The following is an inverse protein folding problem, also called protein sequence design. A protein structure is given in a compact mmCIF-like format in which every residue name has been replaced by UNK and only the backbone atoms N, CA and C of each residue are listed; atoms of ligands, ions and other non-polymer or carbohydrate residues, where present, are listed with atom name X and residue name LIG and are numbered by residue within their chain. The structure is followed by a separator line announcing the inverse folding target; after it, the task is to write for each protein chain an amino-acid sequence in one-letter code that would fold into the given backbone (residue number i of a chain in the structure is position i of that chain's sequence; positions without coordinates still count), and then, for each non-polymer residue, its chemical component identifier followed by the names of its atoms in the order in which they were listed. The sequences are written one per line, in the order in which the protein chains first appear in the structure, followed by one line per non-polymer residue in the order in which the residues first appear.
data_IF_314919118676
#
_entry.id   IF_314919118676
#
_cell.length_a   1.000
_cell.length_b   1.000
_cell.length_c   1.000
_cell.angle_alpha   90.00
_cell.angle_beta   90.00
_cell.angle_gamma   90.00
#
_symmetry.space_group_name_H-M   'P 1'
#
loop_
_entity.id
_entity.type
_entity.pdbx_description
1 polymer ?
#
# COMPACT_ATOMS: atom_id res chain seq x y z
N UNK A 1 -0.50 18.62 16.46
CA UNK A 1 -1.18 17.67 15.87
C UNK A 1 -1.94 19.21 14.77
N UNK A 2 -2.04 18.42 13.45
CA UNK A 2 -2.20 19.06 12.25
C UNK A 2 -3.71 19.32 12.15
N UNK A 3 -4.17 20.52 11.66
CA UNK A 3 -5.70 20.80 11.77
C UNK A 3 -5.89 20.11 10.37
N UNK A 4 -5.33 19.06 9.65
CA UNK A 4 -5.78 18.98 8.29
C UNK A 4 -6.23 17.57 8.48
N UNK A 5 -6.32 16.55 9.58
CA UNK A 5 -7.28 16.18 10.04
C UNK A 5 -8.73 16.07 9.87
N UNK A 6 -9.23 17.33 10.44
CA UNK A 6 -10.26 17.71 10.70
C UNK A 6 -11.06 17.77 9.44
N UNK A 7 -10.34 17.92 8.32
CA UNK A 7 -11.32 17.82 7.02
C UNK A 7 -12.14 16.85 6.87
N UNK A 8 -13.53 17.47 7.65
CA UNK A 8 -14.96 16.44 7.24
C UNK A 8 -15.08 16.22 5.57
N UNK A 9 -14.66 14.90 5.33
CA UNK A 9 -14.60 14.38 3.96
C UNK A 9 -16.26 14.17 3.92
N UNK A 10 -17.14 15.02 3.25
CA UNK A 10 -18.10 14.66 2.39
C UNK A 10 -18.27 13.81 1.76
N UNK A 11 -18.71 12.66 2.18
CA UNK A 11 -18.36 11.62 2.09
C UNK A 11 -19.26 11.42 0.38
N UNK A 12 -18.77 11.76 -0.32
CA UNK A 12 -19.14 12.05 -2.15
C UNK A 12 -20.61 11.35 -2.33
N UNK A 13 -21.76 12.93 -3.02
CA UNK A 13 -22.57 11.42 -3.07
C UNK A 13 -22.74 10.22 -3.40
N UNK A 14 -22.71 9.25 -2.66
CA UNK A 14 -22.62 7.21 -2.82
C UNK A 14 -24.59 7.74 -3.14
N UNK A 15 -24.67 7.04 -4.25
CA UNK A 15 -25.61 6.27 -4.82
C UNK A 15 -26.46 5.34 -3.95
N UNK A 16 -27.28 6.05 -2.90
CA UNK A 16 -28.09 5.62 -2.07
C UNK A 16 -28.65 4.58 -2.74
N UNK A 17 -28.60 3.14 -2.27
CA UNK A 17 -29.49 1.74 -2.93
C UNK A 17 -30.95 2.26 -2.40
N UNK A 18 -31.73 1.97 -3.66
CA UNK A 18 -33.07 1.83 -3.72
C UNK A 18 -32.93 0.47 -2.51
N UNK A 19 -34.05 0.47 -1.76
CA UNK A 19 -34.32 -0.30 -0.75
C UNK A 19 -36.36 -1.10 -0.54
N UNK A 20 -36.70 -1.68 -0.65
CA UNK A 20 -37.72 -2.23 -0.65
C UNK A 20 -38.43 -2.19 0.69
N UNK A 21 -39.80 -2.12 1.19
CA UNK A 21 -40.00 -2.92 2.21
C UNK A 21 -39.66 -4.04 2.56
N UNK A 22 -40.07 -4.81 1.86
CA UNK A 22 -40.19 -6.70 2.00
C UNK A 22 -38.90 -6.73 2.89
N UNK A 23 -37.84 -6.03 1.78
CA UNK A 23 -36.37 -6.30 2.13
C UNK A 23 -35.86 -6.01 3.57
N UNK A 24 -36.61 -4.68 4.20
CA UNK A 24 -36.36 -3.62 5.55
C UNK A 24 -37.00 -4.79 6.31
N UNK A 25 -38.19 -5.60 6.58
CA UNK A 25 -38.65 -6.57 7.11
C UNK A 25 -37.94 -7.68 7.37
N UNK A 26 -37.26 -8.37 6.43
CA UNK A 26 -36.46 -9.52 6.36
C UNK A 26 -35.20 -8.78 6.94
N UNK A 27 -34.75 -7.87 6.99
CA UNK A 27 -33.32 -7.98 7.27
C UNK A 27 -33.66 -7.34 9.22
N UNK A 28 -34.81 -6.62 9.16
CA UNK A 28 -35.56 -6.20 10.80
C UNK A 28 -35.36 -7.36 11.38
N UNK A 29 -36.15 -8.68 10.93
CA UNK A 29 -36.56 -10.20 11.43
C UNK A 29 -35.40 -10.78 11.64
N UNK A 30 -34.09 -11.26 10.63
CA UNK A 30 -32.72 -11.31 10.90
C UNK A 30 -32.09 -10.83 12.00
N UNK A 31 -32.01 -9.40 11.77
CA UNK A 31 -31.22 -8.73 13.06
C UNK A 31 -31.70 -9.26 14.62
N UNK A 32 -33.14 -9.31 14.21
CA UNK A 32 -33.69 -9.04 16.00
C UNK A 32 -33.25 -10.93 16.49
N UNK A 33 -33.14 -11.94 15.32
CA UNK A 33 -32.91 -13.13 15.74
C UNK A 33 -31.13 -13.29 16.20
N UNK A 34 -30.91 -12.20 15.96
CA UNK A 34 -29.11 -12.52 15.79
C UNK A 34 -28.67 -13.02 14.82
N UNK A 35 -29.01 -13.18 13.22
CA UNK A 35 -28.37 -13.56 12.35
C UNK A 35 -28.52 -12.75 11.36
N UNK A 36 -28.00 -11.29 11.44
CA UNK A 36 -28.07 -9.99 10.57
C UNK A 36 -27.18 -10.72 9.30
N UNK A 37 -28.04 -11.28 8.26
CA UNK A 37 -27.49 -11.85 6.85
C UNK A 37 -27.21 -10.37 5.44
N UNK A 38 -26.08 -10.36 4.85
CA UNK A 38 -26.32 -9.41 3.78
C UNK A 38 -27.45 -10.00 2.70
N UNK A 39 -29.02 -9.34 2.75
CA UNK A 39 -29.75 -9.72 1.95
C UNK A 39 -29.27 -9.21 0.55
N UNK A 40 -28.45 -8.07 0.24
CA UNK A 40 -28.40 -7.63 -1.11
C UNK A 40 -27.05 -7.78 -1.56
N UNK A 41 -26.63 -8.92 -1.99
CA UNK A 41 -25.48 -8.36 -3.16
C UNK A 41 -26.04 -9.36 -4.41
N UNK A 42 -26.66 -8.59 -5.40
CA UNK A 42 -27.07 -9.45 -6.60
C UNK A 42 -25.44 -9.73 -7.42
N UNK A 43 -24.48 -9.45 -7.10
CA UNK A 43 -23.24 -10.63 -7.32
C UNK A 43 -23.02 -11.46 -6.36
N UNK A 44 -23.72 -11.92 -5.56
CA UNK A 44 -22.82 -13.11 -4.18
C UNK A 44 -23.92 -14.30 -4.23
N UNK A 45 -25.11 -14.39 -5.06
CA UNK A 45 -25.69 -15.22 -4.68
C UNK A 45 -25.58 -16.41 -5.34
N UNK A 46 -24.44 -16.46 -6.54
CA UNK A 46 -24.20 -18.23 -6.76
C UNK A 46 -22.22 -17.73 -7.29
N UNK A 47 -21.61 -17.76 -6.60
CA UNK A 47 -20.02 -18.38 -6.55
C UNK A 47 -19.63 -19.59 -5.66
N UNK A 48 -19.70 -20.68 -6.71
CA UNK A 48 -19.34 -21.49 -6.11
C UNK A 48 -18.11 -21.29 -5.53
N UNK A 49 -17.72 -22.08 -3.68
CA UNK A 49 -16.28 -21.77 -3.74
C UNK A 49 -15.43 -21.61 -4.11
N UNK A 50 -15.21 -23.07 -5.09
CA UNK A 50 -14.41 -23.15 -5.92
C UNK A 50 -13.79 -21.69 -6.62
N UNK A 51 -14.47 -21.09 -7.17
CA UNK A 51 -14.28 -19.71 -7.95
C UNK A 51 -14.04 -18.77 -6.87
N UNK A 52 -14.19 -18.87 -5.98
CA UNK A 52 -14.44 -17.50 -4.19
C UNK A 52 -12.42 -17.76 -4.29
N UNK A 53 -12.21 -19.28 -4.36
CA UNK A 53 -10.62 -19.74 -4.25
C UNK A 53 -9.73 -19.26 -5.17
N UNK A 54 -9.75 -19.73 -6.23
CA UNK A 54 -9.48 -19.26 -7.39
C UNK A 54 -9.30 -17.67 -7.75
N UNK A 55 -10.48 -16.99 -7.73
CA UNK A 55 -10.03 -15.37 -7.62
C UNK A 55 -9.76 -14.87 -6.31
N UNK A 56 -9.64 -15.45 -5.17
CA UNK A 56 -8.63 -15.05 -4.01
C UNK A 56 -7.27 -15.12 -4.62
N UNK A 57 -7.08 -16.48 -4.90
CA UNK A 57 -5.41 -17.07 -5.68
C UNK A 57 -4.76 -15.94 -6.71
N UNK A 58 -5.96 -15.49 -7.78
CA UNK A 58 -5.44 -14.47 -8.52
C UNK A 58 -5.20 -12.96 -8.02
N UNK A 59 -5.56 -12.81 -7.03
CA UNK A 59 -5.59 -11.69 -6.19
C UNK A 59 -4.62 -11.34 -5.70
N UNK A 60 -3.97 -12.80 -4.96
CA UNK A 60 -2.79 -12.47 -4.29
C UNK A 60 -1.62 -12.65 -5.19
N UNK A 61 -1.80 -13.21 -6.68
CA UNK A 61 -0.76 -13.47 -7.89
C UNK A 61 -0.39 -12.18 -8.38
N UNK A 62 -1.78 -11.33 -8.38
CA UNK A 62 -1.63 -9.74 -8.69
C UNK A 62 -1.00 -8.68 -7.69
N UNK A 63 -1.20 -9.14 -6.26
CA UNK A 63 -0.63 -8.27 -5.13
C UNK A 63 0.88 -8.20 -5.25
N UNK A 64 1.56 -9.56 -5.84
CA UNK A 64 3.19 -9.76 -5.95
C UNK A 64 3.62 -8.86 -7.07
N UNK A 65 2.46 -8.60 -8.17
CA UNK A 65 2.94 -7.28 -8.67
C UNK A 65 2.52 -5.66 -7.69
N UNK A 66 3.17 -5.81 -6.99
CA UNK A 66 3.43 -4.67 -6.43
C UNK A 66 3.46 -3.75 -7.79
N UNK A 67 3.11 -3.59 -8.27
CA UNK A 67 3.23 -2.46 -9.97
C UNK A 67 2.17 -1.09 -9.65
N UNK A 68 2.61 -0.15 -9.58
CA UNK A 68 1.99 1.32 -9.80
C UNK A 68 1.72 2.25 -8.43
N UNK A 69 2.33 1.29 -7.12
CA UNK A 69 2.25 2.58 -5.95
C UNK A 69 3.06 3.39 -5.87
N UNK A 70 2.50 4.46 -5.92
CA UNK A 70 3.47 6.49 -6.75
C UNK A 70 4.67 6.29 -5.69
N UNK A 71 5.97 6.53 -5.83
CA UNK A 71 7.00 6.10 -5.06
C UNK A 71 6.73 7.52 -3.65
N UNK A 72 7.03 6.79 -2.43
CA UNK A 72 6.68 8.19 -1.15
C UNK A 72 8.21 9.30 -1.56
N UNK A 73 7.56 10.82 -1.49
CA UNK A 73 8.46 11.63 -1.45
C UNK A 73 9.13 11.96 -0.12
N UNK A 74 10.13 11.77 -0.29
CA UNK A 74 11.66 11.75 0.77
C UNK A 74 12.57 13.70 0.35
N UNK A 75 12.90 14.21 1.52
CA UNK A 75 14.09 14.84 1.64
C UNK A 75 15.10 14.86 2.27
N UNK A 76 16.30 14.65 1.30
CA UNK A 76 17.75 13.90 2.14
C UNK A 76 18.26 15.35 2.07
N UNK A 77 19.25 15.53 3.35
CA UNK A 77 20.00 15.94 3.70
C UNK A 77 21.61 15.80 3.02
N UNK A 78 22.45 16.06 2.11
CA UNK A 78 23.14 15.36 1.78
C UNK A 78 24.99 16.57 1.94
N UNK A 79 26.06 16.28 1.85
CA UNK A 79 26.98 17.19 1.40
C UNK A 79 27.07 17.73 0.09
N UNK A 80 27.68 18.82 0.16
CA UNK A 80 27.52 19.89 -1.28
C UNK A 80 28.59 18.62 -2.19
N UNK A 81 29.75 18.23 -1.98
CA UNK A 81 30.34 16.87 -2.51
C UNK A 81 29.52 16.28 -2.92
N UNK A 82 28.43 15.21 -2.04
CA UNK A 82 27.68 14.48 -2.99
C UNK A 82 26.48 15.33 -3.63
N UNK A 83 26.11 16.07 -3.71
CA UNK A 83 25.27 16.65 -4.48
C UNK A 83 25.81 16.86 -5.96
N UNK A 84 27.02 17.53 -6.09
CA UNK A 84 27.79 17.53 -7.25
C UNK A 84 27.72 16.46 -7.95
N UNK A 85 28.79 15.35 -7.32
CA UNK A 85 28.39 13.82 -8.04
C UNK A 85 27.30 13.38 -8.31
N UNK A 86 26.18 13.36 -7.81
CA UNK A 86 25.30 12.81 -7.77
C UNK A 86 24.50 13.93 -9.30
N UNK A 87 24.83 15.03 -9.35
CA UNK A 87 24.36 16.25 -10.71
C UNK A 87 25.32 15.28 -12.10
N UNK A 88 26.41 15.46 -11.92
CA UNK A 88 27.57 14.96 -12.54
C UNK A 88 27.08 13.60 -13.28
N UNK A 89 26.77 12.13 -12.30
CA UNK A 89 26.30 11.16 -12.58
C UNK A 89 24.80 10.78 -12.97
N UNK A 90 24.21 12.02 -12.68
CA UNK A 90 22.81 12.00 -13.36
C UNK A 90 22.76 12.39 -15.01
N UNK A 91 23.63 13.39 -15.18
CA UNK A 91 23.94 14.11 -16.96
C UNK A 91 24.86 12.95 -17.34
N UNK A 92 25.73 12.07 -16.68
CA UNK A 92 26.09 11.02 -17.81
C UNK A 92 25.43 10.40 -18.29
N UNK A 93 24.83 9.57 -17.00
CA UNK A 93 23.62 8.58 -17.31
C UNK A 93 22.58 8.42 -17.90
N UNK A 94 22.37 10.05 -17.48
CA UNK A 94 20.95 10.02 -18.50
C UNK A 94 20.10 9.43 -17.36
N UNK A 95 19.78 9.02 -15.84
CA UNK A 95 19.08 8.47 -15.01
C UNK A 95 18.50 9.71 -14.24
N UNK A 96 17.49 9.64 -13.26
CA UNK A 96 17.04 10.81 -12.62
C UNK A 96 17.67 10.04 -11.06
N UNK A 97 18.22 11.52 -10.53
CA UNK A 97 19.03 11.30 -9.73
C UNK A 97 18.23 10.36 -8.52
N UNK A 98 17.05 10.78 -8.31
CA UNK A 98 16.11 9.59 -7.16
C UNK A 98 15.97 8.23 -7.79
N UNK A 99 16.55 7.62 -8.84
CA UNK A 99 16.58 6.43 -9.48
C UNK A 99 17.99 5.70 -9.02
N UNK A 100 19.21 7.04 -9.06
CA UNK A 100 20.39 6.54 -9.05
C UNK A 100 20.60 6.14 -7.56
N UNK A 101 19.98 6.92 -6.39
CA UNK A 101 20.06 6.55 -5.20
C UNK A 101 19.45 5.34 -4.83
N UNK A 102 18.27 4.58 -5.74
CA UNK A 102 17.69 3.07 -5.40
C UNK A 102 18.55 2.42 -6.05
N UNK A 103 19.44 2.70 -6.83
CA UNK A 103 20.42 1.59 -6.98
C UNK A 103 21.30 1.34 -6.47
N UNK A 104 22.09 2.31 -5.81
CA UNK A 104 22.96 2.50 -5.07
C UNK A 104 22.76 1.61 -3.71
N UNK A 105 21.25 2.50 -2.96
CA UNK A 105 21.15 1.61 -1.28
C UNK A 105 20.56 0.27 -1.92
N UNK A 106 20.09 -0.26 -3.11
CA UNK A 106 19.90 -1.73 -3.30
C UNK A 106 21.55 -2.44 -3.26
N UNK A 107 22.35 -1.89 -3.75
CA UNK A 107 23.35 -2.51 -4.11
C UNK A 107 24.63 -2.30 -2.55
N UNK A 108 24.12 -1.56 -1.94
CA UNK A 108 24.93 -1.15 -0.65
C UNK A 108 24.49 -1.83 0.81
N UNK A 109 22.85 -2.57 0.54
CA UNK A 109 21.89 -2.97 1.18
C UNK A 109 22.07 -4.74 1.20
N UNK A 110 22.98 -5.17 0.50
CA UNK A 110 23.34 -6.49 0.50
C UNK A 110 23.25 -7.06 2.14
N UNK A 111 22.39 -8.15 2.84
CA UNK A 111 22.55 -8.25 4.08
C UNK A 111 24.16 -8.51 4.95
N UNK A 112 24.78 -9.26 4.07
CA UNK A 112 26.25 -9.35 4.20
C UNK A 112 26.81 -7.80 4.45
N UNK A 113 26.44 -6.99 3.78
CA UNK A 113 27.64 -5.76 4.24
C UNK A 113 27.02 -5.00 5.32
N UNK A 114 25.25 -5.17 5.88
CA UNK A 114 24.74 -4.57 6.53
C UNK A 114 24.87 -5.24 7.94
N UNK A 115 25.24 -6.75 7.89
CA UNK A 115 25.58 -7.41 9.11
C UNK A 115 27.45 -7.51 8.95
N UNK A 116 27.96 -6.86 8.74
CA UNK A 116 29.52 -6.34 8.69
C UNK A 116 29.68 -4.80 9.30
N UNK A 117 28.76 -4.27 9.01
CA UNK A 117 28.95 -3.17 9.51
C UNK A 117 28.35 -3.09 10.66
N UNK A 118 27.30 -3.78 11.04
CA UNK A 118 27.05 -3.97 12.64
C UNK A 118 27.25 -4.76 13.29
N UNK A 119 28.44 -5.42 12.89
CA UNK A 119 29.16 -6.26 13.85
C UNK A 119 30.37 -5.20 13.86
N UNK A 120 30.52 -4.48 13.06
CA UNK A 120 32.11 -3.25 13.11
C UNK A 120 31.95 -2.47 14.33
N UNK A 121 30.09 -1.76 14.34
CA UNK A 121 29.80 -0.76 15.25
C UNK A 121 29.66 -1.10 16.34
N UNK A 122 29.46 -2.56 16.89
CA UNK A 122 29.08 -2.70 17.56
C UNK A 122 30.22 -3.23 18.32
N UNK A 123 31.87 -3.87 17.38
CA UNK A 123 32.98 -3.90 18.22
C UNK A 123 33.55 -2.97 18.24
N UNK A 124 33.21 -1.60 18.18
CA UNK A 124 33.87 -0.36 18.96
C UNK A 124 33.45 0.82 19.49
N UNK A 125 33.16 -0.17 21.44
CA UNK A 125 33.01 0.96 22.16
C UNK A 125 33.47 0.40 23.13
N UNK A 126 34.67 0.30 23.54
CA UNK A 126 35.48 0.64 24.54
C UNK A 126 36.47 1.61 24.45
#
# INVERSE_FOLDING_TARGET
MSLTDLKKTTQGNKKKREFTVDEFIADAENYALGHPEIVNSDNTKNVSIEQAILAAKQQLASKNMKGNKPFRHATFTLSEQAIIQLQDLAKETKLAKSHIIRILINELCDEEQHNKLKKLLDSGIN
#
